data_IF_151289368033
#
_entry.id   IF_151289368033
#
_cell.length_a   1.000
_cell.length_b   1.000
_cell.length_c   1.000
_cell.angle_alpha   90.00
_cell.angle_beta   90.00
_cell.angle_gamma   90.00
#
_symmetry.space_group_name_H-M   'P 1'
#
loop_
_entity.id
_entity.type
_entity.pdbx_description
1 polymer ?
#
# COMPACT_ATOMS: atom_id res chain seq x y z
N UNK A 1 4.00 21.58 -20.31
CA UNK A 1 2.93 20.02 -20.46
C UNK A 1 3.03 19.65 -18.83
N UNK A 2 1.68 19.43 -17.89
CA UNK A 2 1.61 18.83 -16.36
C UNK A 2 1.10 17.32 -16.82
N UNK A 3 1.93 16.80 -16.55
CA UNK A 3 1.85 15.41 -16.61
C UNK A 3 0.91 14.83 -15.61
N UNK A 4 -0.15 14.55 -16.62
CA UNK A 4 -1.40 13.69 -15.80
C UNK A 4 -0.46 12.69 -15.15
N UNK A 5 -0.67 12.25 -13.70
CA UNK A 5 -0.40 11.11 -12.80
C UNK A 5 -1.35 10.27 -13.26
N UNK A 6 -1.57 9.60 -14.25
CA UNK A 6 -2.99 8.57 -14.35
C UNK A 6 -2.60 7.28 -14.01
N UNK A 7 -3.32 6.93 -12.97
CA UNK A 7 -2.99 6.27 -11.98
C UNK A 7 -2.86 4.48 -12.86
N UNK A 8 -2.34 3.55 -13.16
CA UNK A 8 -1.83 2.81 -13.88
C UNK A 8 -2.97 1.32 -13.08
N UNK A 9 -4.02 0.54 -14.00
CA UNK A 9 -4.68 -0.37 -13.90
C UNK A 9 -3.63 -1.90 -13.42
N UNK A 10 -3.25 -2.17 -12.35
CA UNK A 10 -2.92 -2.83 -12.24
C UNK A 10 -3.65 -4.46 -11.96
N UNK A 11 -4.07 -5.41 -12.40
CA UNK A 11 -5.06 -7.13 -11.97
C UNK A 11 -3.82 -7.87 -11.34
N UNK A 12 -4.31 -7.96 -9.71
CA UNK A 12 -3.35 -8.76 -9.22
C UNK A 12 -4.22 -9.60 -8.46
N UNK A 13 -3.73 -11.42 -8.57
CA UNK A 13 -4.69 -12.59 -7.85
C UNK A 13 -3.76 -12.37 -6.49
N UNK A 14 -5.45 -12.28 -5.34
CA UNK A 14 -4.75 -12.55 -4.02
C UNK A 14 -5.94 -13.70 -3.23
N UNK A 15 -5.10 -14.27 -2.47
CA UNK A 15 -6.08 -15.25 -1.58
C UNK A 15 -7.30 -14.57 -1.10
N UNK A 16 -8.36 -15.37 -1.07
CA UNK A 16 -9.74 -15.14 0.21
C UNK A 16 -9.43 -14.12 0.88
N UNK A 17 -8.82 -15.37 2.01
CA UNK A 17 -8.57 -14.83 3.29
C UNK A 17 -7.74 -13.39 3.25
N UNK A 18 -6.79 -12.85 2.27
CA UNK A 18 -6.09 -11.88 2.14
C UNK A 18 -7.27 -10.65 1.74
N UNK A 19 -7.98 -10.74 0.77
CA UNK A 19 -9.06 -9.65 0.40
C UNK A 19 -9.79 -9.34 1.35
N UNK A 20 -10.46 -10.85 2.29
CA UNK A 20 -10.97 -10.67 3.54
C UNK A 20 -11.20 -9.79 4.42
N UNK A 21 -9.09 -9.88 4.80
CA UNK A 21 -8.77 -9.04 5.63
C UNK A 21 -8.56 -7.54 5.41
N UNK A 22 -8.28 -7.19 3.82
CA UNK A 22 -7.92 -6.05 3.05
C UNK A 22 -9.43 -4.92 3.30
N UNK A 23 -10.70 -5.55 3.06
CA UNK A 23 -11.45 -5.52 3.55
C UNK A 23 -12.31 -4.96 4.65
N UNK A 24 -11.78 -5.59 5.88
CA UNK A 24 -12.46 -5.13 6.93
C UNK A 24 -11.40 -4.14 7.60
N UNK A 25 -9.82 -4.13 7.08
CA UNK A 25 -9.13 -2.86 7.30
C UNK A 25 -10.26 -1.59 6.88
N UNK A 26 -10.38 -1.50 5.30
CA UNK A 26 -11.63 -0.99 4.55
C UNK A 26 -12.84 -0.57 5.52
N UNK A 27 -13.46 -1.27 6.34
CA UNK A 27 -14.37 -0.85 6.84
C UNK A 27 -14.41 -0.83 8.29
N UNK A 28 -13.17 -0.66 9.03
CA UNK A 28 -12.91 -0.22 10.31
C UNK A 28 -12.27 1.73 10.02
N UNK A 29 -11.46 2.03 9.33
CA UNK A 29 -11.05 2.45 8.60
C UNK A 29 -12.12 3.57 7.85
N UNK A 30 -13.51 2.96 7.08
CA UNK A 30 -14.51 4.18 6.74
C UNK A 30 -13.56 4.03 5.33
N UNK A 31 -13.12 3.58 4.39
CA UNK A 31 -12.61 3.60 3.24
C UNK A 31 -13.56 3.36 2.28
N UNK A 32 -13.84 4.14 1.26
CA UNK A 32 -14.98 4.22 0.81
C UNK A 32 -14.61 2.73 -0.84
N UNK A 33 -13.07 2.75 -1.04
CA UNK A 33 -12.93 1.61 -1.66
C UNK A 33 -11.87 0.78 -1.54
N UNK A 34 -11.90 -0.11 -2.19
CA UNK A 34 -10.69 -1.90 -1.71
C UNK A 34 -9.58 -1.05 -2.22
N UNK A 35 -9.54 -0.20 -3.66
CA UNK A 35 -8.04 0.37 -4.30
C UNK A 35 -7.65 1.18 -3.21
N UNK A 36 -8.43 1.64 -2.88
CA UNK A 36 -7.74 2.84 -1.77
C UNK A 36 -7.29 2.11 -0.66
N UNK A 37 -7.86 1.34 -0.43
CA UNK A 37 -7.39 0.77 1.25
C UNK A 37 -6.39 -0.16 0.93
N UNK A 38 -6.15 -0.71 -0.10
CA UNK A 38 -4.59 -1.28 -1.00
C UNK A 38 -3.68 -0.53 -1.05
N UNK A 39 -3.88 1.06 -1.31
CA UNK A 39 -2.74 1.62 -1.66
C UNK A 39 -2.42 1.76 -0.27
N UNK A 40 -3.40 3.00 0.46
CA UNK A 40 -2.90 2.91 2.15
C UNK A 40 -2.34 1.85 2.40
N UNK A 41 -2.31 0.99 2.98
CA UNK A 41 -1.98 -0.41 3.33
C UNK A 41 -0.03 -0.18 2.72
N UNK A 42 -0.62 -0.15 1.39
CA UNK A 42 0.80 -0.20 0.81
C UNK A 42 1.93 0.93 1.00
N UNK A 43 1.02 1.76 1.16
CA UNK A 43 2.22 3.27 1.45
C UNK A 43 2.64 2.70 2.72
N UNK A 44 1.62 2.93 3.83
CA UNK A 44 2.17 2.72 4.97
C UNK A 44 3.38 1.31 5.77
N UNK A 45 2.83 0.78 4.66
CA UNK A 45 3.95 -0.70 4.50
C UNK A 45 5.35 -0.34 3.93
N UNK A 46 5.78 0.10 3.36
CA UNK A 46 6.90 0.71 2.04
C UNK A 46 7.37 1.65 3.58
N UNK A 47 6.42 3.04 4.10
CA UNK A 47 7.08 3.60 5.39
C UNK A 47 7.70 2.84 6.17
N UNK A 48 7.27 2.10 7.00
CA UNK A 48 7.17 1.03 8.01
C UNK A 48 8.48 0.16 7.75
N UNK A 49 8.86 -0.39 6.61
CA UNK A 49 9.70 -1.04 5.91
C UNK A 49 11.08 -0.03 5.98
N UNK A 50 11.09 0.95 5.27
CA UNK A 50 11.66 1.81 5.53
C UNK A 50 12.92 2.63 6.54
N UNK A 51 11.66 2.45 7.80
CA UNK A 51 12.13 3.04 9.27
C UNK A 51 12.87 1.27 9.87
N UNK A 52 12.62 0.25 9.45
CA UNK A 52 13.27 -0.65 9.42
C UNK A 52 14.37 -1.25 9.02
N UNK A 53 14.83 -0.27 8.17
CA UNK A 53 16.56 -0.82 7.82
C UNK A 53 17.14 0.77 8.73
N UNK A 54 17.96 -0.10 9.19
CA UNK A 54 19.29 0.02 10.11
C UNK A 54 19.97 0.91 8.76
N UNK A 55 20.22 2.80 9.27
CA UNK A 55 21.22 3.13 8.38
C UNK A 55 21.82 2.52 7.94
N UNK A 56 22.00 2.55 6.23
CA UNK A 56 23.48 1.91 5.49
C UNK A 56 25.07 3.06 5.98
N UNK A 57 25.32 2.38 7.21
CA UNK A 57 26.68 2.80 7.60
C UNK A 57 27.71 3.00 5.76
N UNK A 58 27.70 3.90 5.58
CA UNK A 58 28.76 3.29 4.09
C UNK A 58 29.70 3.52 5.12
N UNK A 59 30.50 2.64 5.12
CA UNK A 59 31.45 2.51 5.65
C UNK A 59 33.04 3.18 3.84
N UNK A 60 33.08 4.34 4.33
CA UNK A 60 34.08 5.07 3.80
C UNK A 60 34.09 4.89 2.54
#
# INVERSE_FOLDING_TARGET
>A
MAEVNKGQRVPLLMEPELIYKVDSFRHEHRIPTRAEAIRRLVKESLSAISELKPPVRNEQ
#
